data_IF_009097481262
#
_entry.id   IF_009097481262
#
_cell.length_a   1.000
_cell.length_b   1.000
_cell.length_c   1.000
_cell.angle_alpha   90.00
_cell.angle_beta   90.00
_cell.angle_gamma   90.00
#
_symmetry.space_group_name_H-M   'P 1'
#
loop_
_entity.id
_entity.type
_entity.pdbx_description
1 polymer ?
#
# COMPACT_ATOMS: atom_id res chain seq x y z
N UNK A 1 -10.47 -23.40 -32.58
CA UNK A 1 -9.76 -24.02 -31.51
C UNK A 1 -8.73 -23.14 -31.24
N UNK A 2 -7.75 -22.91 -32.17
CA UNK A 2 -6.52 -21.42 -32.15
C UNK A 2 -7.47 -20.42 -31.47
N UNK A 3 -8.68 -19.78 -31.76
CA UNK A 3 -9.01 -18.35 -31.68
C UNK A 3 -9.09 -18.60 -29.93
N UNK A 4 -10.08 -19.93 -29.71
CA UNK A 4 -10.22 -19.15 -28.12
C UNK A 4 -9.00 -19.97 -27.74
N UNK A 5 -7.97 -20.57 -27.68
CA UNK A 5 -6.87 -20.25 -26.98
C UNK A 5 -6.71 -19.42 -26.96
N UNK A 6 -6.25 -17.98 -27.78
CA UNK A 6 -5.23 -16.41 -28.09
C UNK A 6 -6.73 -15.88 -26.88
N UNK A 7 -7.54 -16.43 -26.96
CA UNK A 7 -9.02 -15.23 -26.07
C UNK A 7 -8.43 -15.69 -24.95
N UNK A 8 -8.39 -17.25 -24.14
CA UNK A 8 -8.27 -17.57 -23.01
C UNK A 8 -6.85 -16.53 -22.54
N UNK A 9 -5.90 -16.73 -22.87
CA UNK A 9 -4.37 -16.50 -22.67
C UNK A 9 -4.18 -14.73 -22.53
N UNK A 10 -5.04 -14.00 -23.76
CA UNK A 10 -4.92 -12.94 -23.34
C UNK A 10 -6.09 -12.51 -22.19
N UNK A 11 -7.27 -12.90 -21.59
CA UNK A 11 -7.76 -12.88 -20.45
C UNK A 11 -6.99 -13.15 -19.40
N UNK A 12 -6.12 -14.17 -19.44
CA UNK A 12 -4.84 -14.08 -18.15
C UNK A 12 -3.94 -13.33 -18.12
N UNK A 13 -3.52 -12.84 -19.01
CA UNK A 13 -3.00 -11.59 -19.12
C UNK A 13 -3.47 -10.60 -18.49
N UNK A 14 -4.45 -10.29 -18.86
CA UNK A 14 -5.51 -8.78 -17.94
C UNK A 14 -5.69 -9.22 -16.58
N UNK A 15 -5.90 -10.22 -16.10
CA UNK A 15 -6.12 -10.64 -15.05
C UNK A 15 -5.25 -10.60 -13.91
N UNK A 16 -3.67 -10.76 -14.68
CA UNK A 16 -2.31 -10.32 -13.60
C UNK A 16 -1.89 -8.89 -13.91
N UNK A 17 -2.75 -8.07 -14.35
CA UNK A 17 -2.01 -6.53 -14.43
C UNK A 17 -2.95 -5.65 -13.68
N UNK A 18 -3.22 -6.44 -12.62
CA UNK A 18 -4.09 -5.39 -11.40
C UNK A 18 -3.42 -6.01 -9.90
N UNK A 19 -3.04 -7.04 -10.11
CA UNK A 19 -2.06 -6.76 -8.34
C UNK A 19 -1.20 -5.53 -7.93
N UNK A 20 -1.50 -5.57 -6.98
CA UNK A 20 -0.29 -4.08 -6.12
C UNK A 20 0.94 -4.69 -6.42
N UNK A 21 1.51 -4.08 -7.29
CA UNK A 21 3.17 -4.30 -7.26
C UNK A 21 3.97 -3.68 -6.58
N UNK A 22 4.69 -4.24 -5.78
CA UNK A 22 5.50 -3.24 -5.08
C UNK A 22 6.41 -2.42 -6.01
N UNK A 23 6.93 -1.30 -4.69
CA UNK A 23 6.92 -0.41 -5.82
C UNK A 23 8.61 -0.09 -6.80
N UNK A 24 9.04 0.66 -7.69
CA UNK A 24 10.38 0.18 -8.52
C UNK A 24 11.12 0.60 -7.93
N UNK A 25 11.18 1.86 -6.74
CA UNK A 25 12.08 1.84 -5.62
C UNK A 25 11.44 1.21 -4.26
N UNK A 26 12.63 1.02 -3.67
CA UNK A 26 11.91 0.77 -1.97
C UNK A 26 11.61 2.01 -0.95
N UNK A 27 10.71 1.79 -0.67
CA UNK A 27 10.26 3.22 0.28
C UNK A 27 11.75 3.08 1.54
N UNK A 28 12.15 3.76 1.46
CA UNK A 28 13.18 4.19 3.12
C UNK A 28 12.45 4.86 4.28
N UNK A 29 12.77 3.93 5.58
CA UNK A 29 12.17 4.71 6.61
C UNK A 29 12.63 5.83 6.53
N UNK A 30 13.23 6.62 6.20
CA UNK A 30 12.96 8.61 6.48
C UNK A 30 11.93 8.97 5.68
N UNK A 31 11.32 8.64 4.38
CA UNK A 31 10.30 9.02 3.87
C UNK A 31 8.88 8.55 4.54
N UNK A 32 9.52 7.10 5.12
CA UNK A 32 8.02 6.78 6.13
C UNK A 32 7.85 7.77 7.20
N UNK A 33 9.10 8.44 7.48
CA UNK A 33 8.62 9.30 8.80
C UNK A 33 8.55 10.63 8.62
N UNK A 34 8.65 10.80 7.06
CA UNK A 34 8.00 12.27 6.33
C UNK A 34 6.78 12.65 6.01
N UNK A 35 6.09 11.39 6.36
CA UNK A 35 4.92 11.28 6.03
C UNK A 35 4.13 11.92 7.76
N UNK A 36 4.41 12.18 8.66
CA UNK A 36 4.36 12.42 10.15
C UNK A 36 3.20 11.24 10.64
N UNK A 37 2.54 10.37 10.15
CA UNK A 37 1.75 9.59 10.12
C UNK A 37 1.97 8.56 11.95
N UNK A 38 3.31 8.95 12.61
CA UNK A 38 3.60 8.35 13.80
C UNK A 38 3.71 9.42 14.51
N UNK A 39 3.22 10.72 14.21
CA UNK A 39 3.24 12.00 14.84
C UNK A 39 1.96 12.15 15.04
N UNK A 40 1.03 12.05 14.06
CA UNK A 40 -0.52 12.69 14.09
C UNK A 40 -1.00 10.91 14.86
N UNK A 41 -1.05 10.13 14.41
CA UNK A 41 -1.46 8.99 15.11
C UNK A 41 -1.05 7.91 16.18
N UNK A 42 -2.01 7.41 16.83
CA UNK A 42 -1.25 6.10 17.32
C UNK A 42 -1.37 4.81 16.55
N UNK A 43 -0.70 4.21 16.51
CA UNK A 43 -0.57 3.13 15.13
C UNK A 43 0.03 1.76 15.99
N UNK A 44 -0.04 0.52 16.32
CA UNK A 44 0.30 -0.64 16.72
C UNK A 44 1.47 -1.53 16.27
N UNK A 45 1.42 -0.73 14.82
CA UNK A 45 2.12 -1.32 13.66
C UNK A 45 3.34 -1.14 14.31
N UNK A 46 4.92 -1.69 14.29
CA UNK A 46 6.20 -0.69 14.30
C UNK A 46 6.80 0.43 12.80
N UNK A 47 7.54 1.00 12.65
CA UNK A 47 7.94 1.42 11.14
C UNK A 47 8.37 0.77 10.47
N UNK A 48 8.66 -0.29 11.15
CA UNK A 48 9.76 -1.31 10.33
C UNK A 48 8.99 -2.40 9.69
N UNK A 49 7.97 -3.14 10.65
CA UNK A 49 6.79 -3.53 9.91
C UNK A 49 6.13 -3.19 8.71
N UNK A 50 5.30 -1.86 8.46
CA UNK A 50 4.88 -0.76 7.90
C UNK A 50 5.90 -0.48 6.69
N UNK A 51 7.01 -0.22 6.58
CA UNK A 51 7.93 -0.31 5.68
C UNK A 51 8.05 -1.97 4.66
N UNK A 52 8.32 -2.60 5.44
CA UNK A 52 8.47 -3.98 5.05
C UNK A 52 6.72 -4.26 4.07
N UNK A 53 5.82 -3.96 4.88
CA UNK A 53 4.48 -4.29 4.02
C UNK A 53 4.96 -3.89 2.99
N UNK A 54 4.87 -2.33 2.99
CA UNK A 54 4.68 -1.40 1.86
C UNK A 54 5.95 -1.61 0.60
N UNK A 55 6.94 -1.93 1.12
CA UNK A 55 7.80 -2.42 0.11
C UNK A 55 7.99 -3.92 -0.47
N UNK A 56 6.62 -4.59 0.38
CA UNK A 56 6.43 -6.10 -0.42
C UNK A 56 5.42 -6.36 -1.29
N UNK A 57 4.07 -5.04 -0.75
CA UNK A 57 3.00 -4.83 -1.62
C UNK A 57 2.20 -4.14 -2.06
N UNK A 58 3.37 -2.78 -2.07
CA UNK A 58 2.98 -1.04 -2.94
C UNK A 58 2.20 -0.27 -1.61
N UNK A 59 1.44 -1.38 -1.21
CA UNK A 59 0.19 -0.79 -0.26
C UNK A 59 0.35 -1.18 1.08
N UNK A 60 -0.11 -0.50 2.39
CA UNK A 60 -0.57 -0.94 3.03
C UNK A 60 -1.82 -0.45 4.04
N UNK A 61 -2.86 -1.05 4.82
CA UNK A 61 -3.79 -0.39 5.63
C UNK A 61 -3.60 -0.78 7.00
N UNK A 62 -3.51 0.18 7.75
CA UNK A 62 -3.76 0.26 9.02
C UNK A 62 -4.72 0.70 9.73
N UNK A 63 -4.95 0.03 10.75
CA UNK A 63 -5.38 0.78 12.42
C UNK A 63 -5.17 1.96 13.25
N UNK A 64 -5.52 2.81 13.40
CA UNK A 64 -4.68 3.64 14.10
C UNK A 64 -6.01 4.80 14.85
N UNK A 65 -5.56 5.38 15.87
CA UNK A 65 -6.61 6.21 16.49
C UNK A 65 -6.04 7.55 16.40
N UNK A 66 -7.12 8.65 16.11
CA UNK A 66 -6.74 9.97 15.53
C UNK A 66 -7.28 10.40 17.32
N UNK A 67 -6.62 10.79 17.96
CA UNK A 67 -7.12 10.81 19.86
C UNK A 67 -7.88 10.13 20.28
N UNK A 68 -8.93 10.33 20.30
CA UNK A 68 -10.03 9.38 20.76
C UNK A 68 -11.19 8.63 19.85
N UNK A 69 -10.57 9.04 18.34
CA UNK A 69 -11.38 8.26 17.34
C UNK A 69 -10.75 7.08 16.71
N UNK A 70 -11.52 5.84 16.45
CA UNK A 70 -10.73 4.99 15.47
C UNK A 70 -10.64 5.21 14.16
N UNK A 71 -9.87 5.08 13.46
CA UNK A 71 -9.57 5.47 11.97
C UNK A 71 -8.91 4.41 10.95
N UNK A 72 -8.86 3.99 10.01
CA UNK A 72 -8.11 3.37 9.07
C UNK A 72 -7.48 4.33 8.02
N UNK A 73 -5.90 4.15 8.40
CA UNK A 73 -4.86 4.76 7.58
C UNK A 73 -4.68 3.82 6.59
N UNK A 74 -4.42 4.55 5.17
CA UNK A 74 -4.01 3.29 4.03
C UNK A 74 -2.83 4.41 3.56
N UNK A 75 -1.84 3.33 3.33
CA UNK A 75 -0.52 4.47 2.33
C UNK A 75 -0.18 3.95 1.66
N UNK A 76 -0.04 4.09 0.19
CA UNK A 76 0.22 3.95 -1.11
C UNK A 76 1.47 4.43 -1.26
N UNK A 77 2.39 3.71 -2.19
CA UNK A 77 3.85 3.58 -2.43
C UNK A 77 3.66 4.17 -3.99
N UNK A 78 3.52 5.45 -4.41
CA UNK A 78 3.36 5.69 -5.73
C UNK A 78 5.31 5.93 -6.36
N UNK A 79 5.16 6.28 -7.24
CA UNK A 79 5.94 6.79 -8.37
C UNK A 79 6.52 8.05 -7.94
N UNK A 80 5.97 8.83 -7.31
CA UNK A 80 6.23 10.40 -6.69
C UNK A 80 6.49 10.14 -4.99
N UNK A 81 6.13 8.88 -4.39
CA UNK A 81 6.43 8.90 -2.99
C UNK A 81 5.06 8.05 -2.45
N UNK A 82 5.10 8.42 -0.88
CA UNK A 82 3.79 7.88 -0.11
C UNK A 82 3.01 8.85 -0.17
N UNK A 83 1.23 8.16 -0.49
CA UNK A 83 0.67 8.85 -0.33
C UNK A 83 -0.19 8.77 0.63
N UNK A 84 -0.87 9.15 1.71
CA UNK A 84 -1.26 8.62 3.01
C UNK A 84 -2.71 9.09 2.96
N UNK A 85 -3.67 7.95 2.92
CA UNK A 85 -5.16 8.38 2.92
C UNK A 85 -5.99 8.05 4.44
N UNK A 86 -6.43 8.67 4.84
CA UNK A 86 -7.35 8.91 6.30
C UNK A 86 -8.80 8.44 5.95
N UNK A 87 -8.96 7.12 6.57
CA UNK A 87 -11.06 7.16 6.92
C UNK A 87 -11.37 6.76 8.27
N UNK A 88 -12.48 7.71 8.40
CA UNK A 88 -13.31 7.37 9.08
C UNK A 88 -13.65 5.55 9.39
N UNK A 89 -13.24 4.46 10.70
CA UNK A 89 -13.94 3.02 11.04
C UNK A 89 -15.34 3.14 10.97
#
# INVERSE_FOLDING_TARGET
>A
MKRSVFAVLFLIVLAAAGCSLPPEKPVSKQELYKTGIYNAFTIKESPESVLAAINRQGEVVLEAQAKDKPVYIKILATTKGLQVMVYDR
#
